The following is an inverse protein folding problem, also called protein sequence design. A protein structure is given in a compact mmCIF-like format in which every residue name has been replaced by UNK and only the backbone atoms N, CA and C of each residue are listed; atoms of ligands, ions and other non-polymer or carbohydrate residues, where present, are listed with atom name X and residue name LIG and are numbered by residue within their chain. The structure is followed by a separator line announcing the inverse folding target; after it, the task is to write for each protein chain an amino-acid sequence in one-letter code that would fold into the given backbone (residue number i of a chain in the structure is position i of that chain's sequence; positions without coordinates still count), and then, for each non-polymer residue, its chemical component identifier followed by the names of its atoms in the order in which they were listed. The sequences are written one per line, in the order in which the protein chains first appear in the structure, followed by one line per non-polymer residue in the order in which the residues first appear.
data_IF_300476668427
#
_entry.id   IF_300476668427
#
_cell.length_a   1.000
_cell.length_b   1.000
_cell.length_c   1.000
_cell.angle_alpha   90.00
_cell.angle_beta   90.00
_cell.angle_gamma   90.00
#
_symmetry.space_group_name_H-M   'P 1'
#
loop_
_entity.id
_entity.type
_entity.pdbx_description
1 polymer ?
#
# COMPACT_ATOMS: atom_id res chain seq x y z
N UNK A 1 13.72 -14.61 21.06
CA UNK A 1 14.39 -14.55 19.55
C UNK A 1 14.57 -12.94 19.45
N UNK A 2 15.89 -13.10 18.96
CA UNK A 2 16.48 -11.55 18.76
C UNK A 2 15.57 -10.66 17.31
N UNK A 3 15.90 -9.79 17.74
CA UNK A 3 15.23 -8.60 16.67
C UNK A 3 16.08 -9.52 15.23
N UNK A 4 15.56 -10.36 14.72
CA UNK A 4 15.90 -10.48 13.19
C UNK A 4 16.25 -9.67 12.26
N UNK A 5 17.43 -9.28 11.62
CA UNK A 5 17.57 -8.66 10.51
C UNK A 5 16.64 -8.48 9.33
N UNK A 6 16.49 -7.49 9.07
CA UNK A 6 15.26 -7.42 8.55
C UNK A 6 15.78 -6.77 6.77
N UNK A 7 15.73 -7.76 6.29
CA UNK A 7 15.97 -7.19 4.53
C UNK A 7 14.96 -6.76 3.59
N UNK A 8 14.82 -6.26 2.96
CA UNK A 8 13.86 -5.75 1.57
C UNK A 8 14.56 -6.39 0.29
N UNK A 9 13.79 -6.87 -0.31
CA UNK A 9 14.21 -7.32 -1.27
C UNK A 9 15.04 -6.35 -1.99
N UNK A 10 15.91 -6.64 -3.16
CA UNK A 10 17.05 -5.62 -3.58
C UNK A 10 16.23 -5.45 -5.01
N UNK A 11 15.55 -6.00 -5.58
CA UNK A 11 14.55 -5.74 -6.60
C UNK A 11 13.18 -4.32 -5.76
N UNK A 12 13.16 -4.38 -4.73
CA UNK A 12 12.29 -3.17 -4.49
C UNK A 12 12.68 -2.20 -4.54
N UNK A 13 11.76 -1.41 -5.35
CA UNK A 13 12.35 0.31 -4.61
C UNK A 13 11.01 1.08 -4.07
N UNK A 14 11.61 1.56 -3.15
CA UNK A 14 10.83 2.49 -1.85
C UNK A 14 10.07 3.22 -2.44
N UNK A 15 9.32 4.31 -2.76
CA UNK A 15 9.17 5.92 -2.88
C UNK A 15 8.26 6.20 -2.25
N UNK A 16 8.76 7.19 -1.60
CA UNK A 16 8.18 8.11 -0.66
C UNK A 16 7.61 8.86 -1.08
N UNK A 17 6.03 9.31 -0.55
CA UNK A 17 5.17 10.83 -1.40
C UNK A 17 4.48 11.27 -0.49
N UNK A 18 5.15 12.38 -0.04
CA UNK A 18 4.65 13.76 0.87
C UNK A 18 2.97 13.77 0.36
N UNK A 19 1.87 13.36 1.14
CA UNK A 19 0.57 13.88 1.17
C UNK A 19 0.15 15.12 2.28
N UNK A 20 1.26 15.67 2.95
CA UNK A 20 1.13 16.98 3.84
C UNK A 20 0.22 18.05 3.53
N UNK A 21 0.35 17.81 2.05
CA UNK A 21 -0.41 19.46 1.73
C UNK A 21 0.56 20.85 1.29
N UNK A 22 0.30 22.13 1.06
CA UNK A 22 1.04 22.63 1.25
C UNK A 22 1.19 24.00 2.42
N UNK A 23 2.23 24.31 2.64
CA UNK A 23 2.47 24.79 3.55
C UNK A 23 1.29 26.21 3.90
N UNK A 24 0.65 26.45 4.70
CA UNK A 24 -0.18 27.03 5.16
C UNK A 24 -1.96 26.57 4.81
N UNK A 25 -1.95 25.33 4.96
CA UNK A 25 -3.56 24.49 4.33
C UNK A 25 -3.68 24.36 5.80
N UNK A 26 -5.15 24.27 6.02
CA UNK A 26 -5.39 23.35 7.44
C UNK A 26 -5.00 22.00 7.35
N UNK A 27 -4.40 21.44 8.30
CA UNK A 27 -3.96 19.70 8.43
C UNK A 27 -5.07 19.10 9.26
N UNK A 28 -6.50 18.43 8.15
CA UNK A 28 -6.83 17.59 8.98
C UNK A 28 -6.70 16.47 8.48
N UNK A 29 -7.78 15.06 9.33
CA UNK A 29 -8.00 13.99 8.55
C UNK A 29 -8.70 14.29 7.47
N UNK A 30 -9.31 14.94 6.92
CA UNK A 30 -10.29 15.23 5.50
C UNK A 30 -8.79 15.82 4.40
N UNK A 31 -8.33 17.01 4.58
CA UNK A 31 -7.49 17.60 3.82
C UNK A 31 -6.49 16.49 3.25
N UNK A 32 -5.81 15.49 4.78
CA UNK A 32 -4.77 14.52 4.51
C UNK A 32 -5.70 13.55 3.12
N UNK A 33 -6.52 13.04 3.62
CA UNK A 33 -7.35 12.17 2.68
C UNK A 33 -7.29 12.62 1.02
N UNK A 34 -8.06 13.89 0.75
CA UNK A 34 -7.92 14.49 -0.46
C UNK A 34 -6.64 14.68 -0.78
N UNK A 35 -5.39 14.65 -0.21
CA UNK A 35 -3.81 14.71 -0.95
C UNK A 35 -3.54 13.62 -1.21
N UNK A 36 -3.86 12.45 -0.52
CA UNK A 36 -3.39 11.59 -0.60
C UNK A 36 -4.45 10.51 -1.71
N UNK A 37 -6.04 11.08 -2.22
CA UNK A 37 -6.74 10.56 -3.07
C UNK A 37 -6.05 11.19 -4.65
N UNK A 38 -5.45 12.48 -4.34
CA UNK A 38 -5.16 13.22 -5.92
C UNK A 38 -3.26 11.99 -6.04
N UNK A 39 -2.97 11.77 -5.07
CA UNK A 39 -1.65 11.05 -5.55
C UNK A 39 -2.07 9.81 -5.42
N UNK A 40 -2.87 9.11 -5.20
CA UNK A 40 -3.43 7.99 -5.80
C UNK A 40 -4.08 7.99 -6.86
N UNK A 41 -4.73 8.89 -8.00
CA UNK A 41 -5.40 9.34 -8.92
C UNK A 41 -4.37 8.96 -9.80
N UNK A 42 -3.21 10.24 -9.45
CA UNK A 42 -2.04 10.01 -10.06
C UNK A 42 -1.13 9.13 -10.54
N UNK A 43 -1.03 8.36 -9.65
CA UNK A 43 0.11 7.59 -9.53
C UNK A 43 -1.05 6.17 -10.26
N UNK A 44 -2.74 5.74 -10.35
CA UNK A 44 -2.83 5.27 -11.68
C UNK A 44 -2.93 5.27 -13.03
N UNK A 45 -2.96 7.08 -13.64
CA UNK A 45 -2.40 7.61 -14.52
C UNK A 45 -1.20 6.91 -15.11
N UNK A 46 0.14 7.51 -14.09
CA UNK A 46 1.49 7.24 -14.54
C UNK A 46 2.17 6.27 -14.89
N UNK A 47 1.49 5.45 -13.86
CA UNK A 47 2.39 4.46 -13.87
C UNK A 47 1.34 3.23 -13.66
N UNK A 48 0.51 2.76 -14.79
CA UNK A 48 -0.83 1.71 -15.01
C UNK A 48 0.31 0.37 -14.73
N UNK A 49 -0.14 -0.98 -14.18
CA UNK A 49 0.57 -1.89 -13.80
C UNK A 49 -0.28 -2.86 -13.93
N UNK A 50 -0.31 -3.93 -14.00
CA UNK A 50 -1.40 -5.51 -13.92
C UNK A 50 -1.74 -5.89 -12.77
N UNK A 51 -0.72 -5.29 -11.37
CA UNK A 51 -1.42 -6.09 -9.99
C UNK A 51 -0.72 -5.15 -9.13
N UNK A 52 -1.70 -4.16 -8.35
CA UNK A 52 -1.23 -3.23 -7.62
C UNK A 52 -1.85 -3.62 -6.34
N UNK A 53 -1.28 -3.88 -5.04
CA UNK A 53 -2.19 -3.51 -4.02
C UNK A 53 -2.15 -2.87 -2.84
N UNK A 54 -2.93 -2.20 -2.47
CA UNK A 54 -3.13 -0.59 -1.88
C UNK A 54 -3.43 -1.08 -0.79
N UNK A 55 -3.03 -1.05 0.43
CA UNK A 55 -3.19 -1.04 2.50
C UNK A 55 -3.53 -0.09 2.57
N UNK A 56 -4.82 -0.03 3.76
CA UNK A 56 -5.28 0.87 4.41
C UNK A 56 -5.20 0.23 5.99
N UNK A 57 -5.78 1.19 7.17
CA UNK A 57 -5.34 1.12 8.64
C UNK A 57 -6.63 0.59 9.11
N UNK A 58 -7.90 1.08 8.05
CA UNK A 58 -9.14 0.88 8.84
C UNK A 58 -9.77 0.69 7.27
N UNK A 59 -11.02 -0.27 7.69
CA UNK A 59 -12.14 -1.10 7.04
C UNK A 59 -12.57 0.61 5.72
N UNK A 60 -13.08 1.75 6.77
CA UNK A 60 -13.61 2.63 6.21
C UNK A 60 -12.95 3.29 5.45
N UNK A 61 -11.20 3.59 5.29
CA UNK A 61 -10.42 3.99 4.53
C UNK A 61 -10.26 3.07 3.10
N UNK A 62 -10.49 1.63 3.72
CA UNK A 62 -10.79 0.64 2.66
C UNK A 62 -11.84 1.05 1.38
N UNK A 63 -13.26 1.46 2.21
CA UNK A 63 -14.13 1.50 1.27
C UNK A 63 -14.41 2.80 1.04
N UNK A 64 -13.52 4.12 1.28
CA UNK A 64 -13.37 5.20 0.31
C UNK A 64 -12.42 5.53 -0.54
N UNK A 65 -11.16 4.45 -0.55
CA UNK A 65 -10.60 3.97 -1.95
C UNK A 65 -10.97 3.14 -2.68
N UNK A 66 -11.99 2.40 -2.43
CA UNK A 66 -12.69 1.53 -3.45
C UNK A 66 -13.71 2.43 -4.06
N UNK A 67 -14.29 3.23 -3.32
CA UNK A 67 -15.52 4.34 -4.18
C UNK A 67 -14.92 5.03 -5.29
N UNK A 68 -13.90 5.61 -4.45
CA UNK A 68 -13.24 6.59 -5.55
C UNK A 68 -12.61 5.86 -6.54
N UNK A 69 -12.00 4.71 -6.70
CA UNK A 69 -11.09 4.28 -7.87
C UNK A 69 -12.11 3.80 -8.94
N UNK A 70 -12.99 3.25 -8.06
CA UNK A 70 -14.70 2.80 -9.15
C UNK A 70 -14.88 3.89 -9.60
N UNK A 71 -15.10 5.07 -8.71
CA UNK A 71 -15.92 6.51 -9.47
C UNK A 71 -14.59 6.49 -10.88
N UNK A 72 -13.32 6.79 -10.53
CA UNK A 72 -12.19 7.23 -11.16
C UNK A 72 -12.33 6.39 -13.08
N UNK A 73 -12.68 4.93 -13.12
CA UNK A 73 -12.52 4.30 -13.87
C UNK A 73 -14.14 4.59 -14.69
N UNK A 74 -14.92 5.36 -14.40
CA UNK A 74 -16.15 5.79 -15.32
C UNK A 74 -15.85 5.48 -16.55
N UNK A 75 -14.32 5.87 -17.35
CA UNK A 75 -14.33 7.00 -18.70
C UNK A 75 -13.53 5.51 -19.44
N UNK A 76 -13.74 3.99 -18.71
CA UNK A 76 -13.26 3.18 -19.49
C UNK A 76 -11.60 2.37 -19.57
N UNK A 77 -11.39 3.27 -18.37
CA UNK A 77 -9.70 3.11 -18.04
C UNK A 77 -9.37 1.52 -17.68
N UNK A 78 -9.60 1.06 -18.23
CA UNK A 78 -9.27 -1.01 -18.06
C UNK A 78 -8.76 -1.12 -16.41
N UNK A 79 -9.16 -0.80 -15.09
CA UNK A 79 -9.39 -0.22 -13.67
C UNK A 79 -10.10 -1.67 -12.60
N UNK A 80 -9.99 -2.90 -12.06
CA UNK A 80 -10.44 -3.74 -11.60
C UNK A 80 -10.20 -3.44 -10.26
N UNK A 81 -11.68 -3.03 -9.22
CA UNK A 81 -10.94 -2.90 -7.79
C UNK A 81 -11.64 -4.08 -7.41
N UNK A 82 -10.64 -4.52 -6.71
CA UNK A 82 -11.04 -6.62 -5.91
C UNK A 82 -10.83 -5.74 -4.27
N UNK A 83 -11.58 -5.34 -3.77
CA UNK A 83 -11.94 -5.50 -1.86
C UNK A 83 -11.45 -6.37 -1.35
N UNK A 84 -10.86 -6.01 0.04
CA UNK A 84 -10.47 -7.61 0.62
C UNK A 84 -10.88 -7.10 2.03
N UNK A 85 -10.96 -6.99 2.60
CA UNK A 85 -11.41 -6.46 4.23
C UNK A 85 -12.45 -7.10 4.90
N UNK A 86 -12.42 -7.47 6.23
CA UNK A 86 -13.45 -8.15 7.37
C UNK A 86 -14.88 -8.11 7.34
N UNK A 87 -15.16 -6.76 6.45
CA UNK A 87 -16.46 -6.27 6.23
C UNK A 87 -17.52 -7.09 5.29
N UNK A 88 -16.53 -7.78 4.85
CA UNK A 88 -17.38 -8.14 3.50
C UNK A 88 -17.59 -9.68 3.63
N UNK A 89 -18.51 -9.98 3.49
CA UNK A 89 -18.95 -11.48 3.09
C UNK A 89 -17.15 -12.42 2.48
N UNK A 90 -17.44 -13.96 3.30
CA UNK A 90 -16.26 -14.40 3.32
C UNK A 90 -16.06 -15.01 1.72
N UNK A 91 -17.24 -15.52 1.06
CA UNK A 91 -17.36 -15.75 -0.32
C UNK A 91 -16.65 -14.89 -1.13
N UNK A 92 -16.95 -13.56 -1.23
CA UNK A 92 -16.77 -12.45 -1.66
C UNK A 92 -15.02 -12.08 -1.51
N UNK A 93 -14.88 -11.78 -0.74
CA UNK A 93 -13.04 -12.29 -0.21
C UNK A 93 -12.67 -13.16 -0.68
N UNK A 94 -12.87 -14.03 -0.67
CA UNK A 94 -12.32 -15.47 -1.58
C UNK A 94 -12.15 -15.57 -2.83
N UNK A 95 -13.45 -14.73 -3.87
CA UNK A 95 -13.59 -14.56 -4.86
C UNK A 95 -12.68 -13.44 -5.64
N UNK A 96 -12.56 -12.63 -4.82
CA UNK A 96 -11.73 -11.12 -5.43
C UNK A 96 -10.60 -11.83 -5.14
N UNK A 97 -9.93 -12.76 -3.99
CA UNK A 97 -8.37 -12.43 -4.08
C UNK A 97 -8.22 -13.95 -5.09
N UNK A 98 -9.21 -14.70 -4.62
CA UNK A 98 -8.37 -15.82 -6.40
C UNK A 98 -8.48 -14.81 -7.38
N UNK A 99 -9.52 -13.98 -7.93
CA UNK A 99 -9.63 -12.93 -9.25
C UNK A 99 -8.14 -12.17 -9.11
N UNK A 100 -7.76 -11.50 -8.34
CA UNK A 100 -6.76 -11.07 -8.23
C UNK A 100 -5.21 -11.79 -8.16
N UNK A 101 -5.14 -13.26 -7.92
CA UNK A 101 -3.97 -13.92 -7.91
C UNK A 101 -4.10 -14.77 -9.29
N UNK A 102 -4.97 -15.35 -9.69
CA UNK A 102 -5.17 -16.18 -11.08
C UNK A 102 -5.56 -14.89 -12.17
N UNK A 103 -5.75 -13.88 -12.30
CA UNK A 103 -6.00 -12.88 -13.81
C UNK A 103 -4.32 -12.69 -14.17
N UNK A 104 -4.17 -13.14 -15.30
CA UNK A 104 -3.18 -12.36 -16.20
C UNK A 104 -3.24 -11.30 -17.28
N UNK A 105 -4.35 -10.70 -17.05
CA UNK A 105 -5.18 -9.74 -17.69
C UNK A 105 -4.27 -9.01 -18.27
N UNK A 106 -3.25 -8.47 -19.41
CA UNK A 106 -2.44 -7.35 -19.52
C UNK A 106 -3.37 -6.43 -19.99
N UNK A 107 -4.67 -6.72 -20.31
CA UNK A 107 -6.02 -5.77 -20.36
C UNK A 107 -6.42 -4.49 -19.28
N UNK A 108 -6.01 -5.42 -17.87
CA UNK A 108 -6.85 -4.46 -17.10
C UNK A 108 -5.60 -4.40 -15.75
N UNK A 109 -5.42 -2.77 -15.12
CA UNK A 109 -5.18 -3.05 -14.02
C UNK A 109 -5.75 -3.79 -12.83
N UNK A 110 -5.27 -4.56 -11.64
CA UNK A 110 -6.14 -4.69 -10.74
C UNK A 110 -5.56 -3.93 -9.73
N UNK A 111 -6.55 -3.83 -9.12
CA UNK A 111 -6.25 -3.09 -7.49
C UNK A 111 -6.40 -4.07 -6.16
N UNK A 112 -5.86 -4.78 -5.38
CA UNK A 112 -6.53 -5.22 -4.03
C UNK A 112 -6.77 -4.32 -3.04
N UNK A 113 -7.93 -3.18 -2.37
CA UNK A 113 -7.59 -2.59 -1.19
C UNK A 113 -7.78 -3.92 -0.10
N UNK A 114 -6.85 -3.59 0.90
CA UNK A 114 -6.92 -4.29 2.02
C UNK A 114 -6.44 -3.87 3.00
N UNK A 115 -6.90 -4.55 3.90
CA UNK A 115 -6.47 -4.10 5.70
C UNK A 115 -5.33 -5.58 6.28
N UNK A 116 -4.26 -5.35 7.13
CA UNK A 116 -3.63 -6.34 7.30
C UNK A 116 -4.41 -7.34 8.08
N UNK A 117 -5.18 -7.14 8.97
CA UNK A 117 -5.58 -8.38 9.49
C UNK A 117 -6.76 -9.76 8.24
N UNK A 118 -6.72 -8.97 7.28
CA UNK A 118 -7.07 -9.59 6.14
C UNK A 118 -6.32 -10.45 5.26
N UNK A 119 -5.05 -9.93 5.10
CA UNK A 119 -3.91 -10.04 4.61
C UNK A 119 -2.92 -10.89 4.76
N UNK A 120 -2.79 -11.19 6.16
CA UNK A 120 -1.75 -12.01 6.24
C UNK A 120 -1.70 -13.42 5.89
N UNK A 121 -0.88 -13.89 5.86
CA UNK A 121 -0.66 -15.43 5.50
C UNK A 121 -0.79 -15.84 3.99
N UNK A 122 -1.50 -15.14 3.54
CA UNK A 122 -1.80 -14.72 1.61
C UNK A 122 -0.76 -14.81 1.02
N UNK A 123 -0.23 -15.64 0.45
CA UNK A 123 0.62 -15.39 -1.12
C UNK A 123 0.58 -14.88 -1.65
N UNK A 124 0.42 -13.38 -1.92
CA UNK A 124 0.28 -12.50 -3.12
C UNK A 124 1.33 -13.12 -4.41
N UNK A 125 1.19 -13.48 -5.61
CA UNK A 125 1.89 -13.39 -6.56
C UNK A 125 2.08 -12.68 -7.67
N UNK A 126 2.96 -11.95 -8.00
CA UNK A 126 3.16 -11.26 -9.64
C UNK A 126 2.50 -9.57 -9.08
N UNK A 127 2.37 -9.63 -8.29
CA UNK A 127 2.31 -7.71 -7.24
C UNK A 127 4.02 -7.09 -7.78
N UNK A 128 3.03 -6.13 -8.82
CA UNK A 128 4.23 -5.26 -9.03
C UNK A 128 4.32 -4.16 -8.57
N UNK A 129 3.18 -3.09 -8.09
CA UNK A 129 3.34 -2.22 -6.93
C UNK A 129 2.34 -2.42 -6.00
N UNK A 130 2.94 -2.10 -4.75
CA UNK A 130 2.42 -1.98 -3.05
C UNK A 130 2.19 -0.03 -2.74
N UNK A 131 1.37 0.20 -2.54
CA UNK A 131 0.60 1.23 -2.27
C UNK A 131 -0.21 1.36 -0.31
N UNK A 132 1.00 1.93 0.40
CA UNK A 132 0.87 2.02 1.80
C UNK A 132 -0.16 3.87 1.70
N UNK A 133 -1.48 3.24 0.97
CA UNK A 133 -2.34 4.66 1.87
C UNK A 133 -2.52 5.19 2.41
N UNK A 134 -2.33 4.52 3.63
CA UNK A 134 -2.08 4.95 5.30
C UNK A 134 -0.86 4.48 5.48
N UNK A 135 -0.12 5.53 6.30
CA UNK A 135 1.10 5.19 6.66
C UNK A 135 0.78 4.03 7.94
N UNK A 136 1.88 2.16 7.82
CA UNK A 136 1.53 1.50 8.76
C UNK A 136 1.81 1.99 10.61
N UNK A 137 0.85 1.36 11.34
CA UNK A 137 0.73 1.71 12.80
C UNK A 137 2.59 1.78 13.25
N UNK A 138 2.99 0.32 12.55
CA UNK A 138 4.19 -0.46 13.35
C UNK A 138 5.16 -0.09 12.22
N UNK A 139 6.29 -0.32 12.41
CA UNK A 139 7.40 -0.71 11.33
C UNK A 139 7.80 -1.97 10.86
N UNK A 140 6.87 -3.17 11.44
CA UNK A 140 7.05 -4.91 11.50
C UNK A 140 5.58 -4.84 10.11
N UNK A 141 4.73 -3.68 10.57
CA UNK A 141 3.31 -4.08 9.17
C UNK A 141 3.98 -3.10 8.03
N UNK A 142 4.81 -2.36 8.12
CA UNK A 142 5.32 -1.27 7.22
C UNK A 142 6.62 -2.44 5.87
N UNK A 143 7.01 -3.38 7.05
CA UNK A 143 7.97 -4.58 6.76
C UNK A 143 6.86 -5.16 5.50
N UNK A 144 6.28 -5.97 6.58
CA UNK A 144 5.52 -6.91 5.92
C UNK A 144 4.20 -6.22 4.94
N UNK A 145 4.06 -5.40 4.31
CA UNK A 145 3.35 -4.75 3.34
C UNK A 145 4.28 -4.41 2.46
N UNK A 146 5.39 -4.25 2.76
CA UNK A 146 6.45 -3.44 1.37
C UNK A 146 6.32 -4.82 0.55
N UNK A 147 6.77 -5.52 1.37
CA UNK A 147 7.31 -6.85 1.21
C UNK A 147 6.40 -8.11 0.42
N UNK A 148 5.05 -7.00 0.16
CA UNK A 148 4.24 -7.95 -0.92
C UNK A 148 4.41 -8.20 -2.32
N UNK A 149 5.32 -7.13 -2.76
CA UNK A 149 6.56 -7.11 -4.43
C UNK A 149 7.56 -7.33 -4.04
N UNK A 150 7.92 -7.20 -5.43
CA UNK A 150 9.60 -7.68 -5.61
C UNK A 150 10.01 -9.37 -4.72
N UNK A 151 9.06 -10.18 -5.00
CA UNK A 151 9.32 -11.75 -4.44
C UNK A 151 9.80 -12.25 -5.42
N UNK A 152 10.59 -13.40 -5.35
CA UNK A 152 11.14 -14.31 -6.18
C UNK A 152 12.63 -14.11 -6.47
N UNK A 153 13.21 -14.58 -6.87
CA UNK A 153 14.48 -14.26 -7.06
C UNK A 153 14.69 -13.25 -8.49
N UNK A 154 15.33 -12.40 -8.37
CA UNK A 154 15.12 -11.25 -9.66
C UNK A 154 14.38 -10.40 -9.68
N UNK A 155 12.65 -10.86 -8.89
CA UNK A 155 11.72 -9.97 -8.51
C UNK A 155 11.96 -8.48 -8.44
N UNK A 156 11.57 -7.82 -9.05
CA UNK A 156 11.06 -6.27 -8.91
C UNK A 156 9.82 -5.99 -8.66
N UNK A 157 9.74 -4.62 -8.03
CA UNK A 157 8.56 -4.30 -7.71
C UNK A 157 8.79 -2.50 -7.15
N UNK A 158 7.31 -2.10 -6.78
CA UNK A 158 7.78 -0.43 -6.08
C UNK A 158 6.46 -0.27 -4.80
N UNK A 159 7.18 -0.05 -3.97
CA UNK A 159 6.27 0.02 -2.95
C UNK A 159 6.06 2.22 -2.71
N UNK A 160 5.18 2.69 -3.11
CA UNK A 160 4.71 4.05 -3.00
C UNK A 160 3.95 4.11 -1.54
N UNK A 161 4.80 4.99 -0.69
CA UNK A 161 4.79 5.02 1.11
C UNK A 161 3.90 6.56 1.11
N UNK A 162 2.90 6.73 0.98
CA UNK A 162 2.18 8.35 1.40
C UNK A 162 2.18 7.96 2.69
N UNK A 163 2.50 9.50 3.14
CA UNK A 163 2.72 10.03 4.54
C UNK A 163 2.62 11.37 4.43
N UNK A 164 2.13 12.07 5.90
CA UNK A 164 1.73 13.26 6.10
C UNK A 164 2.52 13.59 7.44
N UNK A 165 2.72 15.03 7.27
CA UNK A 165 3.40 15.38 8.63
C UNK A 165 4.76 14.78 9.24
N UNK A 166 4.77 14.18 10.52
CA UNK A 166 5.34 13.19 11.23
C UNK A 166 5.65 12.18 10.76
N UNK A 167 5.22 11.56 9.84
CA UNK A 167 5.05 10.69 9.17
C UNK A 167 6.34 10.19 8.00
N UNK A 168 6.76 11.76 7.63
CA UNK A 168 7.47 11.68 6.90
C UNK A 168 9.14 11.33 7.37
N UNK A 169 9.20 12.14 8.46
CA UNK A 169 10.79 11.53 8.97
C UNK A 169 11.08 10.17 9.73
N UNK A 170 9.60 9.49 9.90
CA UNK A 170 9.34 8.36 10.30
C UNK A 170 9.85 6.87 9.23
N UNK A 171 9.02 7.35 8.10
CA UNK A 171 9.29 6.70 6.35
C UNK A 171 10.46 7.03 5.92
N UNK A 172 11.63 7.97 5.69
CA UNK A 172 12.70 8.04 5.82
C UNK A 172 13.73 7.18 6.77
N UNK A 173 13.53 7.22 8.00
CA UNK A 173 14.24 6.47 9.18
C UNK A 173 13.86 5.02 9.04
N UNK A 174 12.71 4.33 8.41
CA UNK A 174 11.98 3.15 8.30
C UNK A 174 13.59 2.35 6.92
N UNK A 175 13.09 3.08 6.06
CA UNK A 175 13.32 2.97 4.39
C UNK A 175 15.14 2.96 4.53
N UNK A 176 16.10 3.71 5.04
CA UNK A 176 17.02 3.96 5.58
C UNK A 176 17.50 2.47 6.30
N UNK A 177 16.64 2.38 6.92
CA UNK A 177 17.47 1.12 8.06
C UNK A 177 17.35 -0.35 7.16
N UNK A 178 15.97 -0.27 6.15
CA UNK A 178 15.69 -1.58 5.48
C UNK A 178 16.76 -1.86 4.26
N UNK A 179 17.32 -0.59 3.78
CA UNK A 179 18.53 -0.50 2.88
C UNK A 179 19.75 -0.61 3.30
N UNK A 180 20.18 -0.30 4.58
CA UNK A 180 21.19 -1.05 4.95
C UNK A 180 21.13 -2.24 6.46
N UNK A 181 19.83 -2.77 6.09
CA UNK A 181 19.60 -3.91 6.48
C UNK A 181 19.29 -4.21 8.18
N UNK A 182 19.24 -2.58 8.54
CA UNK A 182 19.75 -2.67 10.07
C UNK A 182 17.71 -3.27 10.64
N UNK A 183 17.85 -3.73 11.77
CA UNK A 183 16.54 -3.88 13.27
C UNK A 183 15.76 -2.82 13.30
N UNK A 184 14.24 -2.73 13.00
CA UNK A 184 13.64 -1.71 13.50
C UNK A 184 12.78 -1.12 14.70
N UNK A 185 13.91 -1.89 15.96
CA UNK A 185 13.22 -2.18 16.95
C UNK A 185 12.87 -0.98 17.72
N UNK A 186 13.92 0.14 17.34
CA UNK A 186 14.52 1.57 18.16
C UNK A 186 13.26 2.23 17.10
N UNK A 187 12.78 2.11 15.95
CA UNK A 187 11.77 2.97 15.46
C UNK A 187 10.76 3.30 16.10
N UNK A 188 9.85 4.45 16.43
CA UNK A 188 8.80 4.64 16.94
C UNK A 188 7.80 4.39 16.16
N UNK A 189 6.92 3.63 16.60
CA UNK A 189 5.72 3.93 15.96
C UNK A 189 4.52 5.14 15.76
N UNK A 190 4.02 4.90 14.56
CA UNK A 190 3.62 6.37 13.79
C UNK A 190 2.58 7.01 14.69
N UNK A 191 1.99 6.32 15.58
CA UNK A 191 0.89 6.99 16.39
C UNK A 191 1.31 6.85 17.96
N UNK A 192 2.15 6.75 18.52
CA UNK A 192 2.21 7.33 19.55
C UNK A 192 2.35 8.97 20.14
N UNK A 193 1.49 9.62 20.24
CA UNK A 193 1.23 10.79 20.80
C UNK A 193 -0.07 11.00 21.98
#
# INVERSE_FOLDING_TARGET
MGPGMHRTSNGLQEVLVDCSGENGTEKTPESAFLNKKTALLQLMEQSPVSKTIVFCNKIETCRKVENLMKRFDRNGRHVQVLPFHAALAQEIRLANMKEFMNSSSEEHSLFLVCTDRASRGIDFTGVEHVILFDFPREPSEYVRRVGRTARGAGGKGKAFIFVVGKQVSLARKIMERNQKGHPLHDVPQAYMG
#
